data_IF_408899243951
#
_entry.id   IF_408899243951
#
_cell.length_a   1.000
_cell.length_b   1.000
_cell.length_c   1.000
_cell.angle_alpha   90.00
_cell.angle_beta   90.00
_cell.angle_gamma   90.00
#
_symmetry.space_group_name_H-M   'P 1'
#
loop_
_entity.id
_entity.type
_entity.pdbx_description
1 polymer ?
#
# COMPACT_ATOMS: atom_id res chain seq x y z
N UNK A 1 -1.20 2.19 31.84
CA UNK A 1 -1.36 1.81 31.19
C UNK A 1 -1.32 1.14 30.28
N UNK A 2 -1.34 1.32 30.52
CA UNK A 2 -1.59 0.72 29.88
C UNK A 2 -1.69 -0.64 29.05
N UNK A 3 -2.22 -0.15 28.98
CA UNK A 3 -3.29 -1.19 28.30
C UNK A 3 -2.75 -1.18 27.32
N UNK A 4 -2.76 0.24 26.66
CA UNK A 4 -2.19 0.01 25.16
C UNK A 4 -1.46 -1.03 24.37
N UNK A 5 -0.84 -1.47 25.78
CA UNK A 5 0.32 -2.90 25.24
C UNK A 5 -0.48 -3.70 25.17
N UNK A 6 -1.57 -3.34 24.50
CA UNK A 6 -2.60 -4.86 24.17
C UNK A 6 -2.43 -5.19 23.59
N UNK A 7 -2.85 -4.24 22.95
CA UNK A 7 -3.09 -3.96 20.76
C UNK A 7 -1.28 -3.54 20.33
N UNK A 8 -1.44 -4.49 19.37
CA UNK A 8 0.16 -4.84 18.47
C UNK A 8 -0.04 -3.14 17.53
N UNK A 9 1.36 -2.52 17.49
CA UNK A 9 1.02 -1.06 17.10
C UNK A 9 -0.07 -1.20 15.46
N UNK A 10 -0.99 -0.20 15.15
CA UNK A 10 -1.37 -0.14 14.06
C UNK A 10 -2.79 -0.88 14.06
N UNK A 11 -2.98 -1.70 14.87
CA UNK A 11 -4.39 -2.67 15.40
C UNK A 11 -5.52 -2.54 15.77
N UNK A 12 -6.07 -1.91 15.56
CA UNK A 12 -7.75 -1.31 16.44
C UNK A 12 -8.68 -2.10 15.47
N UNK A 13 -9.77 -2.27 16.33
CA UNK A 13 -10.92 -2.90 15.74
C UNK A 13 -11.38 -1.82 14.09
N UNK A 14 -11.55 -1.19 13.84
CA UNK A 14 -12.01 -0.63 13.12
C UNK A 14 -10.98 -0.27 11.52
N UNK A 15 -8.97 -0.42 12.30
CA UNK A 15 -7.99 -0.52 11.74
C UNK A 15 -7.71 -1.70 10.72
N UNK A 16 -8.42 -2.37 11.38
CA UNK A 16 -7.79 -4.16 10.57
C UNK A 16 -7.27 -4.28 9.27
N UNK A 17 -8.42 -3.94 8.62
CA UNK A 17 -7.87 -3.70 7.03
C UNK A 17 -6.58 -2.94 6.38
N UNK A 18 -7.04 -1.55 7.22
CA UNK A 18 -5.51 -0.82 7.06
C UNK A 18 -4.21 -1.52 7.57
N UNK A 19 -4.50 -2.13 8.68
CA UNK A 19 -3.13 -2.95 9.25
C UNK A 19 -2.50 -4.14 8.42
N UNK A 20 -3.52 -4.65 7.84
CA UNK A 20 -3.29 -5.53 6.41
C UNK A 20 -2.35 -4.89 5.36
N UNK A 21 -3.17 -3.92 5.35
CA UNK A 21 -2.11 -3.69 4.13
C UNK A 21 -0.96 -2.95 4.01
N UNK A 22 -0.80 -2.15 5.31
CA UNK A 22 0.75 -1.66 6.12
C UNK A 22 1.23 -2.89 5.69
N UNK A 23 1.12 -4.18 6.57
CA UNK A 23 1.83 -5.00 6.76
C UNK A 23 2.39 -5.74 5.30
N UNK A 24 1.20 -6.05 4.42
CA UNK A 24 1.85 -6.22 2.92
C UNK A 24 2.79 -5.54 1.94
N UNK A 25 2.55 -4.15 2.81
CA UNK A 25 3.38 -2.96 1.56
C UNK A 25 4.77 -2.94 2.69
N UNK A 26 4.57 -3.73 3.74
CA UNK A 26 5.90 -3.33 4.83
C UNK A 26 7.04 -4.60 3.97
N UNK A 27 6.36 -5.39 3.63
CA UNK A 27 6.65 -6.89 3.20
C UNK A 27 7.22 -6.52 1.72
N UNK A 28 6.82 -5.68 1.33
CA UNK A 28 7.51 -5.74 0.01
C UNK A 28 8.47 -4.44 0.07
N UNK A 29 8.54 -3.84 0.75
CA UNK A 29 9.37 -2.93 0.91
C UNK A 29 10.94 -3.19 1.40
N UNK A 30 10.22 -4.25 2.49
CA UNK A 30 11.47 -5.14 2.49
C UNK A 30 12.40 -6.08 1.65
N UNK A 31 12.04 -6.04 0.36
CA UNK A 31 12.54 -6.41 -0.76
C UNK A 31 12.11 -7.96 -0.78
N UNK A 32 11.09 -8.11 -0.02
CA UNK A 32 10.40 -10.26 -0.36
C UNK A 32 9.08 -9.95 -1.45
N UNK A 33 9.04 -11.03 -1.64
CA UNK A 33 8.38 -11.53 -3.03
C UNK A 33 6.91 -11.37 -2.67
N UNK A 34 6.39 -10.90 -3.72
CA UNK A 34 4.39 -11.08 -3.57
C UNK A 34 3.91 -11.85 -3.36
N UNK A 35 4.61 -13.35 -3.30
CA UNK A 35 4.40 -14.58 -2.82
C UNK A 35 3.80 -14.74 -1.71
N UNK A 36 3.65 -14.22 -0.32
CA UNK A 36 3.34 -14.49 0.73
C UNK A 36 1.85 -14.91 0.63
N UNK A 37 1.39 -15.37 2.03
CA UNK A 37 0.19 -15.84 1.89
C UNK A 37 -0.74 -14.58 3.17
N UNK A 38 -1.94 -14.54 2.67
CA UNK A 38 -2.44 -13.83 4.02
C UNK A 38 -2.90 -14.25 5.41
N UNK A 39 -2.34 -15.64 5.29
CA UNK A 39 -2.54 -16.21 6.99
C UNK A 39 -1.10 -15.55 7.28
N UNK A 40 -0.15 -15.61 6.73
CA UNK A 40 0.93 -15.59 6.88
C UNK A 40 1.31 -13.66 7.82
N UNK A 41 0.35 -12.83 7.20
CA UNK A 41 0.42 -11.44 7.60
C UNK A 41 -0.26 -11.26 8.55
N UNK A 42 -1.42 -12.63 8.58
CA UNK A 42 -2.61 -12.21 9.91
C UNK A 42 -1.60 -12.47 11.29
N UNK A 43 -0.53 -13.66 10.89
CA UNK A 43 0.31 -13.99 12.17
C UNK A 43 0.98 -12.65 12.53
N UNK A 44 1.97 -11.67 10.94
CA UNK A 44 2.63 -10.78 11.33
C UNK A 44 1.71 -9.39 12.29
N UNK A 45 0.41 -9.42 12.02
CA UNK A 45 -0.19 -8.38 12.79
C UNK A 45 -0.99 -8.99 13.94
N UNK A 46 -1.09 -10.78 13.99
CA UNK A 46 -1.54 -10.77 15.07
C UNK A 46 -2.68 -11.04 15.47
N UNK A 47 -3.64 -11.48 13.95
CA UNK A 47 -4.68 -11.70 14.36
C UNK A 47 -5.15 -13.03 13.73
N UNK A 48 -6.60 -13.35 13.69
CA UNK A 48 -6.75 -14.93 13.43
C UNK A 48 -6.73 -14.39 11.80
N UNK A 49 -6.99 -15.67 11.21
CA UNK A 49 -7.46 -15.40 9.82
C UNK A 49 -8.24 -15.46 9.26
N UNK A 50 -9.30 -15.77 9.83
CA UNK A 50 -10.72 -15.46 9.92
C UNK A 50 -11.00 -13.97 9.71
N UNK A 51 -10.65 -13.30 10.92
CA UNK A 51 -10.87 -11.64 10.99
C UNK A 51 -10.43 -11.20 9.77
N UNK A 52 -8.91 -11.42 9.28
CA UNK A 52 -8.31 -11.04 7.96
C UNK A 52 -9.40 -11.29 6.74
N UNK A 53 -9.87 -12.90 6.38
CA UNK A 53 -11.17 -13.19 5.75
C UNK A 53 -12.01 -12.41 5.73
N UNK A 54 -12.97 -11.41 6.58
CA UNK A 54 -13.54 -10.51 6.90
C UNK A 54 -13.35 -9.41 5.68
N UNK A 55 -12.47 -8.98 5.66
CA UNK A 55 -11.87 -7.59 4.72
C UNK A 55 -11.39 -7.96 3.43
N UNK A 56 -10.66 -9.15 3.51
CA UNK A 56 -10.11 -9.27 2.19
C UNK A 56 -11.04 -11.19 1.91
N UNK A 57 -11.60 -11.14 0.31
CA UNK A 57 -12.12 -12.60 0.22
C UNK A 57 -10.52 -13.66 0.36
N UNK A 58 -9.68 -12.79 -0.80
CA UNK A 58 -8.37 -13.34 -0.78
C UNK A 58 -7.24 -12.58 -1.08
N UNK A 59 -6.39 -13.32 -1.49
CA UNK A 59 -4.73 -12.37 -1.42
C UNK A 59 -4.89 -11.41 -2.58
N UNK A 60 -5.92 -11.66 -3.33
CA UNK A 60 -5.73 -10.92 -4.63
C UNK A 60 -6.10 -9.58 -4.19
N UNK A 61 -7.82 -9.79 -3.57
CA UNK A 61 -8.15 -8.19 -3.19
C UNK A 61 -7.11 -7.59 -2.00
N UNK A 62 -6.24 -8.12 -1.48
CA UNK A 62 -5.22 -7.32 -0.61
C UNK A 62 -4.38 -6.91 -1.19
N UNK A 63 -3.69 -7.66 -2.51
CA UNK A 63 -2.83 -7.34 -3.39
C UNK A 63 -3.29 -5.31 -3.81
N UNK A 64 -4.58 -5.53 -4.70
CA UNK A 64 -5.51 -4.56 -5.01
C UNK A 64 -5.45 -3.54 -4.13
N UNK A 65 -6.08 -3.41 -2.95
CA UNK A 65 -5.53 -2.89 -1.86
C UNK A 65 -4.57 -2.37 -1.73
N UNK A 66 -3.44 -2.78 -1.67
CA UNK A 66 -2.59 -2.15 -1.46
C UNK A 66 -1.57 -1.65 -2.68
N UNK A 67 -2.21 -1.85 -3.82
CA UNK A 67 -2.15 -1.03 -5.25
C UNK A 67 -2.52 0.29 -5.40
N UNK A 68 -3.78 0.14 -4.63
CA UNK A 68 -4.53 1.37 -4.33
C UNK A 68 -4.14 2.74 -3.26
N UNK A 69 -3.70 1.79 -2.53
CA UNK A 69 -2.89 2.56 -1.44
C UNK A 69 -1.33 3.03 -1.81
N UNK A 70 -1.02 2.91 -3.28
CA UNK A 70 0.42 2.44 -3.54
C UNK A 70 0.09 4.07 -4.85
N UNK A 71 -0.76 4.12 -5.31
CA UNK A 71 -1.05 5.04 -5.96
C UNK A 71 -1.52 6.71 -5.27
N UNK A 72 -2.42 6.27 -3.93
CA UNK A 72 -2.69 7.60 -3.39
C UNK A 72 -1.46 7.74 -2.62
N UNK A 73 -0.18 7.48 -2.08
CA UNK A 73 0.64 8.06 -1.80
C UNK A 73 1.49 8.63 -2.95
N UNK A 74 1.73 8.13 -4.07
CA UNK A 74 2.42 8.80 -5.60
C UNK A 74 1.25 9.77 -5.47
N UNK A 75 0.09 9.99 -5.45
CA UNK A 75 -0.11 10.99 -5.91
C UNK A 75 -0.02 12.14 -5.30
N UNK A 76 -0.24 11.93 -3.67
CA UNK A 76 0.25 12.73 -2.89
C UNK A 76 1.28 13.53 -2.75
N UNK A 77 2.81 12.45 -2.97
CA UNK A 77 3.91 13.13 -2.82
C UNK A 77 3.89 13.85 -4.05
N UNK A 78 3.47 13.69 -5.50
CA UNK A 78 3.63 14.46 -6.38
C UNK A 78 2.67 15.75 -6.22
N UNK A 79 1.90 16.19 -6.23
CA UNK A 79 0.91 17.02 -5.38
C UNK A 79 1.36 17.57 -4.54
N UNK A 80 2.32 17.58 -3.11
CA UNK A 80 3.21 17.95 -2.92
C UNK A 80 4.33 18.65 -3.70
N UNK A 81 4.73 17.93 -4.08
CA UNK A 81 6.20 18.39 -5.48
C UNK A 81 5.62 19.81 -6.09
N UNK A 82 4.50 19.24 -6.96
CA UNK A 82 4.03 20.61 -7.47
C UNK A 82 3.87 21.76 -6.47
N UNK A 83 3.62 21.31 -5.83
CA UNK A 83 3.19 22.94 -4.60
C UNK A 83 4.06 23.56 -4.27
N UNK A 84 5.57 23.11 -4.40
CA UNK A 84 6.58 23.85 -3.92
C UNK A 84 6.74 24.43 -5.04
N UNK A 85 6.68 24.03 -6.23
CA UNK A 85 6.78 25.21 -6.91
C UNK A 85 6.45 26.56 -7.50
N UNK A 86 6.98 27.79 -8.25
CA UNK A 86 6.44 28.87 -8.35
C UNK A 86 5.95 29.01 -10.25
N UNK A 87 6.06 27.94 -10.41
CA UNK A 87 5.37 27.81 -11.85
C UNK A 87 4.59 26.58 -12.53
N UNK A 88 3.72 26.59 -13.30
CA UNK A 88 3.57 24.99 -14.14
C UNK A 88 4.10 24.37 -14.64
N UNK A 89 5.52 24.83 -15.20
CA UNK A 89 6.52 24.10 -16.15
C UNK A 89 7.42 23.36 -14.70
N UNK A 90 7.88 24.20 -14.01
CA UNK A 90 8.57 23.34 -12.93
C UNK A 90 7.84 22.73 -12.63
N UNK A 91 6.64 22.88 -11.92
CA UNK A 91 5.85 21.79 -11.06
C UNK A 91 5.52 20.39 -12.04
N UNK A 92 5.11 20.69 -13.18
CA UNK A 92 5.23 19.59 -14.06
C UNK A 92 6.43 19.09 -13.63
N UNK A 93 8.26 19.57 -13.79
CA UNK A 93 9.15 18.84 -13.73
C UNK A 93 9.09 18.37 -12.67
N UNK A 94 8.14 18.75 -11.47
CA UNK A 94 8.80 18.25 -9.79
C UNK A 94 8.40 16.89 -9.92
N UNK A 95 6.79 17.23 -10.38
CA UNK A 95 5.85 15.86 -10.44
C UNK A 95 6.16 14.62 -11.38
N UNK A 96 7.31 14.62 -12.25
CA UNK A 96 8.34 13.55 -12.86
C UNK A 96 9.44 12.94 -12.10
N UNK A 97 9.73 13.99 -11.52
CA UNK A 97 11.07 13.70 -10.36
C UNK A 97 10.22 12.89 -9.51
N UNK A 98 9.29 13.45 -8.45
CA UNK A 98 8.54 12.58 -7.73
C UNK A 98 8.32 11.22 -8.01
N UNK A 99 7.68 11.11 -9.55
CA UNK A 99 7.65 9.82 -9.74
C UNK A 99 8.52 8.78 -10.08
N UNK A 100 9.90 9.38 -10.37
CA UNK A 100 10.59 8.41 -10.66
C UNK A 100 11.19 7.95 -9.32
N UNK A 101 11.79 8.86 -7.95
CA UNK A 101 12.14 8.64 -6.49
C UNK A 101 10.99 7.75 -6.18
N UNK A 102 9.53 7.65 -6.96
CA UNK A 102 9.07 7.28 -6.18
C UNK A 102 8.94 5.42 -6.02
N UNK A 103 9.07 5.25 -7.73
CA UNK A 103 9.11 4.16 -8.36
C UNK A 103 10.82 3.21 -7.34
N UNK A 104 11.48 4.50 -7.36
CA UNK A 104 13.06 4.01 -7.22
C UNK A 104 12.98 3.53 -5.46
N UNK A 105 12.28 4.27 -4.98
CA UNK A 105 12.37 3.54 -2.84
C UNK A 105 10.95 2.63 -3.10
N UNK A 106 10.37 2.23 -3.86
CA UNK A 106 9.31 0.91 -4.00
C UNK A 106 8.96 0.53 -5.26
N UNK A 107 10.33 -0.51 -5.44
CA UNK A 107 10.52 -0.91 -6.62
C UNK A 107 9.17 -2.24 -6.89
N UNK A 108 9.46 -3.13 -5.87
CA UNK A 108 8.36 -3.96 -5.62
C UNK A 108 6.70 -3.48 -5.73
N UNK A 109 6.36 -2.41 -5.11
CA UNK A 109 5.64 -1.74 -4.87
C UNK A 109 5.12 -1.29 -6.05
N UNK A 110 5.57 -0.51 -6.86
CA UNK A 110 5.70 0.17 -8.15
C UNK A 110 5.34 -0.85 -9.30
N UNK A 111 5.75 -2.17 -9.38
CA UNK A 111 5.60 -3.33 -10.36
C UNK A 111 4.28 -3.73 -9.75
N UNK A 112 3.44 -3.83 -8.88
CA UNK A 112 2.42 -4.15 -8.56
C UNK A 112 1.25 -3.17 -8.75
N UNK A 113 1.67 -2.36 -8.66
CA UNK A 113 0.83 -1.07 -9.35
C UNK A 113 0.45 -0.97 -10.79
N UNK A 114 1.79 -0.94 -11.46
CA UNK A 114 1.59 -1.21 -12.76
C UNK A 114 1.38 -2.26 -13.78
N UNK A 115 1.44 -3.40 -12.89
CA UNK A 115 1.21 -4.48 -13.19
C UNK A 115 0.13 -5.48 -13.75
N UNK A 116 0.01 -6.42 -14.57
CA UNK A 116 -0.74 -6.92 -15.37
C UNK A 116 -2.16 -7.47 -14.39
N UNK A 117 -2.02 -7.75 -13.48
CA UNK A 117 -2.60 -7.95 -12.53
C UNK A 117 -3.77 -7.42 -11.65
N UNK A 118 -3.01 -6.11 -11.59
CA UNK A 118 -3.94 -4.77 -11.48
C UNK A 118 -4.39 -4.61 -12.93
N UNK A 119 -4.15 -4.22 -13.43
CA UNK A 119 -4.82 -3.96 -14.88
C UNK A 119 -5.83 -4.77 -14.68
N UNK A 120 -5.46 -5.62 -14.63
CA UNK A 120 -7.30 -6.74 -15.59
C UNK A 120 -7.95 -7.14 -14.67
N UNK A 121 -7.56 -6.63 -12.97
CA UNK A 121 -8.90 -7.26 -11.97
C UNK A 121 -8.85 -6.03 -11.04
N UNK A 122 -8.08 -4.91 -10.99
CA UNK A 122 -8.67 -4.27 -10.05
C UNK A 122 -8.90 -2.51 -11.04
N UNK A 123 -9.22 -2.73 -12.35
CA UNK A 123 -9.45 -1.65 -13.34
C UNK A 123 -11.35 -0.82 -12.67
N UNK A 124 -11.83 -1.84 -12.29
CA UNK A 124 -12.78 -0.37 -11.57
C UNK A 124 -12.43 0.52 -10.09
N UNK A 125 -11.78 -0.57 -9.40
CA UNK A 125 -11.69 0.34 -8.25
C UNK A 125 -10.50 1.46 -8.10
N UNK A 126 -9.78 1.34 -9.07
CA UNK A 126 -8.31 2.09 -9.79
C UNK A 126 -9.12 3.53 -10.47
N UNK A 127 -10.73 4.06 -10.88
CA UNK A 127 -11.02 4.45 -11.55
C UNK A 127 -11.35 5.30 -10.76
#
# INVERSE_FOLDING_TARGET
METAAESPPGYHHGNLREALVAAGLAHLDAGRSPDFSLRELTRQVGVSANAAYRHFASKEDLLIAMALEGFRRLTLEQASAIQAQASLAAGFMAAGRAYVAFAQRHPALFRLMFGRFVASNGSEELR
#
